data_IF_899779348290
#
_entry.id   IF_899779348290
#
_cell.length_a   1.000
_cell.length_b   1.000
_cell.length_c   1.000
_cell.angle_alpha   90.00
_cell.angle_beta   90.00
_cell.angle_gamma   90.00
#
_symmetry.space_group_name_H-M   'P 1'
#
loop_
_entity.id
_entity.type
_entity.pdbx_description
1 polymer ?
#
# COMPACT_ATOMS: atom_id res chain seq x y z
N UNK A 1 20.60 -7.17 -3.74
CA UNK A 1 19.29 -6.55 -3.95
C UNK A 1 19.18 -5.87 -4.66
N UNK A 2 18.74 -5.84 -5.98
CA UNK A 2 18.42 -5.13 -6.85
C UNK A 2 17.01 -4.27 -7.45
N UNK A 3 17.55 -3.34 -6.65
CA UNK A 3 16.10 -2.47 -6.29
C UNK A 3 15.28 -1.86 -7.50
N UNK A 4 16.26 -1.87 -8.47
CA UNK A 4 15.39 -1.42 -9.68
C UNK A 4 14.70 -2.37 -10.65
N UNK A 5 14.99 -3.53 -10.49
CA UNK A 5 13.68 -4.70 -10.78
C UNK A 5 12.60 -4.88 -9.42
N UNK A 6 12.51 -4.82 -8.51
CA UNK A 6 11.68 -4.76 -7.61
C UNK A 6 10.35 -3.52 -7.82
N UNK A 7 9.70 -4.86 -7.77
CA UNK A 7 8.25 -4.02 -8.20
C UNK A 7 7.66 -3.90 -6.59
N UNK A 8 6.53 -2.85 -6.13
CA UNK A 8 5.36 -2.56 -5.45
C UNK A 8 4.41 -2.48 -6.16
N UNK A 9 3.49 -3.29 -5.43
CA UNK A 9 2.13 -2.72 -5.46
C UNK A 9 1.45 -1.72 -4.15
N UNK A 10 0.43 -1.21 -4.82
CA UNK A 10 -0.39 -0.74 -3.92
C UNK A 10 -1.87 -0.74 -4.11
N UNK A 11 -2.90 -0.67 -3.16
CA UNK A 11 -4.17 -0.95 -2.78
C UNK A 11 -4.92 -0.13 -1.66
N UNK A 12 -5.83 0.13 -1.70
CA UNK A 12 -6.89 0.97 -0.88
C UNK A 12 -7.86 -0.37 -0.56
N UNK A 13 -8.22 -0.76 0.38
CA UNK A 13 -9.41 -1.85 0.79
C UNK A 13 -10.82 -1.27 0.67
N UNK A 14 -10.72 0.20 0.92
CA UNK A 14 -11.93 1.03 0.39
C UNK A 14 -13.17 -0.20 1.06
N UNK A 15 -14.12 -0.53 0.74
CA UNK A 15 -15.11 -1.24 1.28
C UNK A 15 -15.88 -2.71 0.80
N UNK A 16 -14.58 -3.45 -0.38
CA UNK A 16 -14.87 -4.44 -0.79
C UNK A 16 -15.01 -5.63 -0.08
N UNK A 17 -15.66 -6.58 -0.62
CA UNK A 17 -15.53 -7.87 0.40
C UNK A 17 -14.57 -8.25 0.35
N UNK A 18 -14.37 -9.24 1.26
CA UNK A 18 -12.79 -10.00 1.68
C UNK A 18 -12.59 -10.77 0.23
N UNK A 19 -13.66 -11.73 -0.33
CA UNK A 19 -13.20 -12.57 -1.47
C UNK A 19 -13.00 -11.57 -2.84
N UNK A 20 -13.46 -10.52 -3.09
CA UNK A 20 -12.99 -9.70 -4.10
C UNK A 20 -12.12 -9.24 -3.63
N UNK A 21 -11.54 -8.70 -2.55
CA UNK A 21 -9.80 -7.91 -2.34
C UNK A 21 -9.60 -9.42 -2.64
N UNK A 22 -9.48 -10.52 -2.01
CA UNK A 22 -8.86 -11.50 -2.43
C UNK A 22 -8.18 -11.74 -3.27
N UNK A 23 -9.36 -11.52 -4.71
CA UNK A 23 -9.49 -12.02 -6.02
C UNK A 23 -7.85 -11.24 -6.66
N UNK A 24 -8.27 -9.51 -6.12
CA UNK A 24 -7.66 -8.64 -6.65
C UNK A 24 -5.80 -9.35 -6.11
N UNK A 25 -5.69 -9.22 -4.86
CA UNK A 25 -4.39 -9.83 -4.80
C UNK A 25 -3.81 -10.54 -5.64
N UNK A 26 -4.81 -12.20 -5.67
CA UNK A 26 -4.39 -13.10 -6.19
C UNK A 26 -4.31 -12.52 -7.91
N UNK A 27 -4.57 -11.60 -8.73
CA UNK A 27 -4.39 -11.24 -10.21
C UNK A 27 -2.89 -10.79 -10.28
N UNK A 28 -2.79 -10.05 -8.81
CA UNK A 28 -1.40 -9.31 -8.93
C UNK A 28 -0.42 -10.56 -8.49
N UNK A 29 -0.89 -11.60 -7.80
CA UNK A 29 0.35 -13.09 -7.80
C UNK A 29 0.94 -12.39 -6.09
N UNK A 30 0.17 -11.57 -5.22
CA UNK A 30 0.64 -10.91 -4.20
C UNK A 30 0.70 -11.66 -3.19
N UNK A 31 2.01 -11.75 -2.57
CA UNK A 31 2.39 -13.06 -1.41
C UNK A 31 2.57 -12.40 0.07
N UNK A 32 2.68 -10.83 -0.03
CA UNK A 32 2.55 -9.87 1.21
C UNK A 32 1.68 -8.63 1.25
N UNK A 33 1.46 -9.00 2.32
CA UNK A 33 1.03 -7.01 2.32
C UNK A 33 1.34 -6.69 3.65
N UNK A 34 2.30 -5.43 3.39
CA UNK A 34 2.14 -4.59 4.26
C UNK A 34 1.20 -3.41 4.86
N UNK A 35 0.63 -3.43 5.84
CA UNK A 35 -0.77 -2.32 6.40
C UNK A 35 -0.12 -1.03 6.71
N UNK A 36 -0.57 -0.04 6.11
CA UNK A 36 0.66 1.05 6.21
C UNK A 36 -0.58 2.23 6.79
N UNK A 37 -1.85 1.76 7.20
CA UNK A 37 -2.47 2.48 8.32
C UNK A 37 -1.91 2.89 9.20
N UNK A 38 -2.41 4.21 10.19
CA UNK A 38 -2.05 4.46 11.23
C UNK A 38 -2.61 3.36 12.59
N UNK A 39 -3.90 3.09 12.17
CA UNK A 39 -4.30 2.60 13.27
C UNK A 39 -4.94 1.19 12.19
N UNK A 40 -5.14 -0.13 12.70
CA UNK A 40 -5.66 -1.21 11.69
C UNK A 40 -6.53 -1.33 11.92
N UNK A 41 -7.83 -0.72 12.06
CA UNK A 41 -9.06 -0.74 12.13
C UNK A 41 -9.83 -0.12 11.02
N UNK A 42 -11.05 -0.47 11.05
CA UNK A 42 -11.67 0.09 9.68
C UNK A 42 -13.77 -0.33 9.95
N UNK A 43 -14.79 0.28 9.68
CA UNK A 43 -15.76 -0.09 9.70
C UNK A 43 -16.51 -1.20 9.23
N UNK A 44 -15.76 -1.81 8.55
CA UNK A 44 -15.49 -2.73 7.53
C UNK A 44 -14.83 -3.82 8.49
N UNK A 45 -15.78 -4.96 9.27
CA UNK A 45 -14.84 -5.48 9.87
C UNK A 45 -13.91 -6.19 9.44
N UNK A 46 -14.09 -7.03 7.64
CA UNK A 46 -12.99 -7.90 7.61
C UNK A 46 -11.69 -6.96 6.97
N UNK A 47 -11.56 -5.88 7.21
CA UNK A 47 -10.57 -4.80 7.34
C UNK A 47 -10.03 -4.60 8.65
N UNK A 48 -10.49 -4.89 9.87
CA UNK A 48 -9.64 -4.73 10.99
C UNK A 48 -8.32 -5.68 10.97
N UNK A 49 -7.26 -5.18 11.40
CA UNK A 49 -6.15 -6.02 11.35
C UNK A 49 -5.97 -6.74 11.69
N UNK A 50 -6.44 -7.50 12.93
CA UNK A 50 -6.36 -8.95 13.41
C UNK A 50 -6.98 -9.95 12.65
N UNK A 51 -8.07 -9.13 11.99
CA UNK A 51 -9.18 -10.27 11.56
C UNK A 51 -8.42 -10.70 9.81
N UNK A 52 -8.47 -9.16 8.91
CA UNK A 52 -7.39 -8.99 7.97
C UNK A 52 -6.12 -9.98 7.84
N UNK A 53 -5.87 -10.24 9.03
CA UNK A 53 -4.49 -11.30 9.08
C UNK A 53 -4.80 -12.26 9.31
N UNK A 54 -5.85 -13.03 9.98
CA UNK A 54 -5.92 -14.25 9.80
C UNK A 54 -6.97 -14.35 8.45
N UNK A 55 -7.64 -13.63 7.71
CA UNK A 55 -8.17 -14.28 6.82
C UNK A 55 -6.98 -14.38 5.23
N UNK A 56 -6.10 -13.71 5.60
CA UNK A 56 -4.76 -13.68 4.61
C UNK A 56 -3.85 -14.45 4.80
N UNK A 57 -4.04 -14.99 5.71
CA UNK A 57 -2.65 -16.28 6.08
C UNK A 57 -3.63 -17.15 5.97
N UNK A 58 -4.78 -17.55 6.33
CA UNK A 58 -5.25 -18.36 5.61
C UNK A 58 -5.55 -19.03 4.26
N UNK A 59 -5.15 -18.09 3.29
CA UNK A 59 -5.03 -17.85 2.17
C UNK A 59 -3.13 -17.88 1.87
N UNK A 60 -2.10 -17.91 2.37
CA UNK A 60 -1.55 -18.06 1.89
C UNK A 60 -0.41 -16.61 2.16
N UNK A 61 -1.21 -15.87 2.59
CA UNK A 61 -0.71 -14.06 2.03
C UNK A 61 -0.02 -13.56 3.54
N UNK A 62 1.02 -13.38 3.61
CA UNK A 62 1.73 -12.75 4.56
C UNK A 62 1.05 -11.18 4.92
N UNK A 63 1.22 -11.14 6.37
CA UNK A 63 0.30 -9.20 6.75
C UNK A 63 1.46 -8.88 7.70
N UNK A 64 2.02 -7.88 7.62
CA UNK A 64 2.64 -7.36 8.93
C UNK A 64 1.68 -5.38 8.92
N UNK A 65 1.44 -5.17 9.96
CA UNK A 65 1.01 -3.88 10.17
C UNK A 65 2.30 -3.15 10.61
N UNK A 66 2.39 -1.46 9.73
CA UNK A 66 3.46 -0.83 10.03
C UNK A 66 2.86 0.46 10.44
N UNK A 67 2.33 0.78 11.55
CA UNK A 67 1.57 2.23 11.80
C UNK A 67 2.65 3.38 11.90
N UNK A 68 3.89 3.19 11.89
CA UNK A 68 5.02 4.00 11.65
C UNK A 68 4.84 4.95 9.85
N UNK A 69 4.21 4.26 9.22
CA UNK A 69 4.29 4.74 7.97
C UNK A 69 2.43 5.19 7.60
N UNK A 70 1.68 4.97 8.35
CA UNK A 70 0.60 6.26 8.28
C UNK A 70 0.70 7.95 8.52
N UNK A 71 -0.06 8.04 8.32
CA UNK A 71 0.11 9.48 7.69
C UNK A 71 -0.42 10.41 9.24
N UNK A 72 -1.62 9.38 10.14
CA UNK A 72 -2.45 10.43 10.86
C UNK A 72 -1.90 10.42 12.19
N UNK A 73 -0.91 9.83 12.20
CA UNK A 73 0.12 9.74 13.88
C UNK A 73 1.60 11.09 13.79
N UNK A 74 1.31 11.40 12.39
CA UNK A 74 2.97 11.77 12.40
C UNK A 74 3.87 11.92 12.75
N UNK A 75 4.46 10.43 12.06
CA UNK A 75 6.10 9.60 12.98
C UNK A 75 6.50 10.52 12.90
N UNK A 76 7.78 10.21 13.99
CA UNK A 76 9.34 10.81 14.00
C UNK A 76 9.79 10.37 12.58
N UNK A 77 10.90 11.19 11.90
CA UNK A 77 10.92 10.90 10.35
C UNK A 77 12.26 9.55 10.45
N UNK A 78 12.94 9.00 11.65
CA UNK A 78 13.63 8.03 11.90
C UNK A 78 12.72 7.10 12.33
N UNK A 79 11.55 7.30 12.64
CA UNK A 79 10.45 5.88 13.03
C UNK A 79 10.04 5.70 11.46
N UNK A 80 9.76 6.80 10.52
CA UNK A 80 9.02 6.14 9.07
C UNK A 80 10.28 5.91 8.45
N UNK A 81 10.95 6.25 8.53
CA UNK A 81 12.50 5.61 7.49
C UNK A 81 12.08 3.98 7.68
N UNK A 82 12.62 3.51 9.09
CA UNK A 82 12.55 2.32 9.36
C UNK A 82 11.54 1.49 8.90
N UNK A 83 9.94 2.20 9.22
CA UNK A 83 8.87 1.36 8.47
C UNK A 83 9.40 1.36 6.32
N UNK A 84 9.60 2.60 6.31
CA UNK A 84 9.81 2.26 4.66
C UNK A 84 11.58 1.13 4.41
N UNK A 85 11.90 0.97 5.32
CA UNK A 85 13.60 0.32 5.25
C UNK A 85 12.46 -1.11 5.36
N UNK A 86 11.43 -1.55 5.85
CA UNK A 86 10.91 -2.71 6.54
C UNK A 86 9.67 -3.14 5.38
N UNK A 87 9.49 -1.97 4.42
CA UNK A 87 9.15 -2.30 3.28
C UNK A 87 9.89 -2.77 1.84
N UNK A 88 11.00 -2.46 2.11
CA UNK A 88 11.86 -2.60 0.96
C UNK A 88 12.30 -4.18 1.32
N UNK A 89 12.47 -4.22 2.55
CA UNK A 89 13.58 -5.75 3.20
C UNK A 89 12.32 -6.60 2.73
N UNK A 90 11.07 -6.50 2.74
CA UNK A 90 9.98 -7.45 2.73
C UNK A 90 9.97 -7.38 1.05
N UNK A 91 9.69 -6.83 0.34
CA UNK A 91 9.11 -6.42 -1.59
C UNK A 91 10.40 -6.62 -1.83
N UNK A 92 12.22 -6.89 -1.44
CA UNK A 92 13.46 -7.64 -2.04
C UNK A 92 13.12 -8.96 -2.28
N UNK A 93 12.35 -9.83 -1.13
CA UNK A 93 12.23 -11.37 -1.14
C UNK A 93 10.68 -11.60 -1.81
N UNK A 94 9.45 -11.24 -1.32
CA UNK A 94 8.34 -11.51 -1.91
C UNK A 94 7.56 -10.11 -2.47
N UNK A 95 6.62 -10.54 -3.30
CA UNK A 95 5.61 -9.90 -4.03
C UNK A 95 4.60 -9.34 -3.32
N UNK A 96 4.91 -7.72 -3.48
CA UNK A 96 4.60 -6.80 -1.83
C UNK A 96 3.20 -6.00 -2.71
N UNK A 97 2.42 -6.29 -1.45
CA UNK A 97 1.66 -4.41 -1.73
C UNK A 97 1.56 -3.97 -0.38
N UNK A 98 1.33 -2.50 -0.82
CA UNK A 98 0.89 -1.81 0.58
C UNK A 98 -0.02 -1.45 0.42
N UNK A 99 -1.01 -1.37 1.52
CA UNK A 99 -2.68 -0.97 1.55
C UNK A 99 -2.92 0.18 2.46
N UNK A 100 -3.78 0.89 2.21
CA UNK A 100 -4.01 1.87 3.34
C UNK A 100 -5.78 1.76 2.81
N UNK A 101 -6.62 2.24 3.22
CA UNK A 101 -8.25 2.56 2.96
C UNK A 101 -8.31 2.94 1.89
N UNK A 102 -7.98 3.89 1.47
CA UNK A 102 -8.48 4.64 0.08
C UNK A 102 -8.36 3.77 -1.02
N UNK A 103 -9.32 3.45 -1.54
CA UNK A 103 -9.34 2.76 -2.60
C UNK A 103 -8.74 3.37 -4.48
N UNK A 104 -9.13 4.82 -4.17
CA UNK A 104 -8.57 5.80 -5.63
C UNK A 104 -7.54 6.07 -5.10
N UNK A 105 -5.97 6.30 -5.42
CA UNK A 105 -4.80 6.51 -5.74
C UNK A 105 -5.49 7.91 -6.09
N UNK A 106 -5.68 8.33 -6.96
CA UNK A 106 -5.91 10.13 -7.20
C UNK A 106 -6.98 10.34 -7.21
N UNK A 107 -7.61 12.03 -6.20
CA UNK A 107 -8.57 12.11 -6.63
C UNK A 107 -9.49 12.72 -7.91
N UNK A 108 -10.29 12.71 -8.46
CA UNK A 108 -11.34 13.22 -9.07
C UNK A 108 -10.67 14.63 -9.70
N UNK A 109 -9.83 15.44 -9.43
CA UNK A 109 -9.63 16.60 -10.06
C UNK A 109 -9.43 17.03 -11.37
N UNK A 110 -9.67 18.21 -11.58
CA UNK A 110 -9.29 18.67 -13.17
C UNK A 110 -7.61 18.38 -13.35
N UNK A 111 -6.80 18.57 -11.74
CA UNK A 111 -5.73 18.25 -12.23
C UNK A 111 -5.31 17.31 -11.12
N UNK A 112 -5.07 15.92 -11.51
CA UNK A 112 -5.34 14.88 -10.66
C UNK A 112 -3.88 14.66 -9.07
N UNK A 113 -4.72 14.66 -8.21
CA UNK A 113 -3.82 14.49 -7.05
C UNK A 113 -3.90 13.39 -6.17
N UNK A 114 -2.55 13.32 -5.44
CA UNK A 114 -2.85 11.64 -4.71
C UNK A 114 -3.60 12.15 -3.51
N UNK A 115 -4.30 10.83 -3.62
CA UNK A 115 -5.74 10.80 -2.73
C UNK A 115 -5.24 10.51 -0.92
N UNK A 116 -3.85 9.82 -1.02
CA UNK A 116 -3.79 8.92 0.53
C UNK A 116 -2.05 9.62 0.69
N UNK A 117 -1.68 8.66 1.78
CA UNK A 117 -0.43 9.03 2.20
C UNK A 117 0.15 7.68 1.54
N UNK A 118 -0.19 6.58 0.96
CA UNK A 118 0.70 5.76 0.21
C UNK A 118 0.54 5.99 -1.57
N UNK A 119 0.23 7.00 -1.52
CA UNK A 119 0.32 7.54 -3.04
C UNK A 119 1.70 9.09 -3.32
N UNK A 120 1.05 9.55 -1.99
CA UNK A 120 1.32 10.99 -1.89
C UNK A 120 2.74 11.05 -0.98
N UNK A 121 2.70 10.18 0.09
CA UNK A 121 4.15 9.86 0.98
C UNK A 121 5.34 9.13 0.41
N UNK A 122 4.53 7.62 0.94
CA UNK A 122 5.18 6.39 0.72
C UNK A 122 5.67 6.06 -0.54
N UNK A 123 5.33 5.94 -1.74
CA UNK A 123 5.13 5.88 -3.34
C UNK A 123 6.94 7.08 -3.68
N UNK A 124 6.85 8.07 -3.32
CA UNK A 124 7.82 9.09 -3.56
C UNK A 124 9.21 8.41 -2.66
N UNK A 125 9.16 8.66 -1.53
CA UNK A 125 10.12 7.80 -0.32
C UNK A 125 10.53 6.38 -1.14
N UNK A 126 9.78 5.82 -1.30
CA UNK A 126 10.20 4.40 -1.85
C UNK A 126 10.78 4.61 -3.06
N UNK A 127 10.41 5.48 -4.36
CA UNK A 127 11.63 5.65 -5.52
C UNK A 127 12.78 6.11 -5.03
N UNK A 128 12.85 7.52 -3.98
CA UNK A 128 13.74 8.12 -3.79
C UNK A 128 14.46 7.19 -3.16
N UNK A 129 14.56 5.87 -3.31
CA UNK A 129 15.02 4.70 -2.40
C UNK A 129 15.42 3.55 -3.74
N UNK A 130 15.57 4.16 -4.70
CA UNK A 130 15.56 3.28 -5.78
C UNK A 130 14.55 2.26 -6.18
N UNK A 131 13.76 1.90 -5.93
CA UNK A 131 12.17 1.77 -6.28
C UNK A 131 11.71 2.05 -8.13
N UNK A 132 11.60 1.30 -8.89
CA UNK A 132 11.28 1.79 -10.19
C UNK A 132 10.17 2.02 -10.12
N UNK A 133 9.30 0.49 -9.78
CA UNK A 133 7.98 0.37 -10.55
C UNK A 133 6.90 0.13 -9.48
N UNK A 134 6.27 1.21 -9.45
CA UNK A 134 5.51 1.28 -8.20
C UNK A 134 3.85 0.83 -8.83
N UNK A 135 3.07 0.01 -8.86
CA UNK A 135 1.99 -0.15 -9.47
C UNK A 135 0.82 -0.09 -8.59
N UNK A 136 -0.01 0.84 -8.76
CA UNK A 136 -1.58 0.82 -8.20
C UNK A 136 -2.43 0.65 -8.28
N UNK A 137 -3.12 -0.71 -7.75
CA UNK A 137 -3.93 -1.70 -8.11
C UNK A 137 -5.38 -0.85 -7.85
N UNK A 138 -6.31 -0.49 -9.07
CA UNK A 138 -7.40 -0.19 -8.26
C UNK A 138 -8.72 -0.82 -7.99
N UNK A 139 -9.52 -0.08 -8.22
CA UNK A 139 -10.82 -0.76 -7.41
C UNK A 139 -11.89 -2.40 -8.40
N UNK A 140 -11.58 -1.49 -9.59
CA UNK A 140 -12.12 -2.30 -11.04
C UNK A 140 -11.15 -3.37 -11.42
N UNK A 141 -9.76 -3.53 -10.64
CA UNK A 141 -8.74 -4.83 -11.26
C UNK A 141 -7.54 -4.14 -12.15
N UNK A 142 -8.06 -2.84 -12.84
CA UNK A 142 -6.96 -2.26 -13.46
C UNK A 142 -6.00 -1.83 -12.34
N UNK A 143 -4.90 -1.63 -13.39
CA UNK A 143 -3.64 -0.48 -12.59
C UNK A 143 -3.01 0.45 -13.52
N UNK A 144 -2.48 1.28 -12.62
CA UNK A 144 -1.86 2.15 -13.13
C UNK A 144 -0.53 3.00 -12.52
N UNK A 145 0.20 2.96 -12.95
CA UNK A 145 1.71 3.36 -12.85
C UNK A 145 1.82 4.86 -13.12
N UNK A 146 2.50 5.94 -12.64
CA UNK A 146 2.85 7.20 -12.79
C UNK A 146 3.77 7.98 -11.89
N UNK A 147 4.46 8.88 -12.38
CA UNK A 147 5.35 9.20 -11.31
C UNK A 147 4.77 10.25 -10.03
N UNK A 148 4.66 9.89 -8.74
CA UNK A 148 3.92 9.97 -7.74
C UNK A 148 4.87 11.04 -7.17
N UNK A 149 5.50 11.72 -7.13
CA UNK A 149 6.46 12.68 -6.96
C UNK A 149 5.68 13.96 -7.60
N UNK A 150 5.78 13.99 -9.15
CA UNK A 150 5.42 14.75 -9.58
C UNK A 150 3.42 15.31 -9.48
N UNK A 151 2.83 14.42 -8.52
CA UNK A 151 1.54 14.82 -8.73
C UNK A 151 1.04 15.48 -7.28
N UNK A 152 0.95 16.87 -7.09
CA UNK A 152 0.33 17.43 -5.56
C UNK A 152 -0.75 16.69 -5.23
N UNK A 153 -0.14 16.49 -3.44
CA UNK A 153 -1.34 15.89 -2.81
C UNK A 153 -2.39 16.86 -2.25
N UNK A 154 -3.66 16.51 -1.88
CA UNK A 154 -4.59 16.75 -1.66
C UNK A 154 -4.73 17.62 0.16
N UNK A 155 -3.61 17.57 0.86
CA UNK A 155 -3.26 17.81 2.33
C UNK A 155 -2.34 19.10 2.17
#
# INVERSE_FOLDING_TARGET
>A
MNLAETKIHTIGHGRHAFNYFLELLRQYEIEFLCDVRSVARSRWPQFNGLVLKELLQDNGIGYEHLPETGGKTKPKPEDLDRGVHRIIEIASELRTVIMCSESQPLSPHKVPRANCHRVGMLAPMLRARGIERIIHILPDGRSIEFDESAVPTIW
#
